data_IF_699610676856
#
_entry.id   IF_699610676856
#
_cell.length_a   1.000
_cell.length_b   1.000
_cell.length_c   1.000
_cell.angle_alpha   90.00
_cell.angle_beta   90.00
_cell.angle_gamma   90.00
#
_symmetry.space_group_name_H-M   'P 1'
#
loop_
_entity.id
_entity.type
_entity.pdbx_description
1 polymer ?
#
# COMPACT_ATOMS: atom_id res chain seq x y z
N UNK A 1 -5.41 -31.26 -16.77
CA UNK A 1 -5.44 -30.15 -17.47
C UNK A 1 -5.56 -29.23 -15.80
N UNK A 2 -4.16 -28.34 -15.84
CA UNK A 2 -3.82 -28.36 -14.69
C UNK A 2 -4.46 -26.46 -15.40
N UNK A 3 -4.87 -25.81 -14.83
CA UNK A 3 -5.04 -24.70 -15.02
C UNK A 3 -4.27 -23.89 -13.98
N UNK A 4 -3.35 -23.55 -14.56
CA UNK A 4 -2.32 -22.56 -14.39
C UNK A 4 -2.85 -20.56 -14.53
N UNK A 5 -4.01 -20.76 -13.48
CA UNK A 5 -4.52 -19.46 -13.10
C UNK A 5 -3.49 -18.69 -12.90
N UNK A 6 -3.13 -17.27 -13.98
CA UNK A 6 -2.22 -16.15 -14.08
C UNK A 6 -3.10 -15.53 -12.95
N UNK A 7 -2.13 -15.13 -11.69
CA UNK A 7 -2.43 -14.40 -10.41
C UNK A 7 -2.65 -12.91 -11.26
N UNK A 8 -3.55 -12.04 -11.00
CA UNK A 8 -3.41 -10.53 -10.99
C UNK A 8 -2.39 -10.07 -10.08
N UNK A 9 -1.66 -9.64 -10.30
CA UNK A 9 0.24 -8.99 -9.38
C UNK A 9 -0.88 -7.28 -9.33
N UNK A 10 -1.02 -7.47 -7.63
CA UNK A 10 -0.99 -6.33 -7.12
C UNK A 10 -0.54 -4.83 -7.88
N UNK A 11 -0.30 -4.48 -8.44
CA UNK A 11 0.19 -3.31 -9.04
C UNK A 11 0.17 -1.71 -8.25
N UNK A 12 0.97 -1.79 -7.32
CA UNK A 12 1.89 -0.52 -6.94
C UNK A 12 0.75 0.50 -6.96
N UNK A 13 0.73 1.09 -5.32
CA UNK A 13 0.54 2.15 -5.00
C UNK A 13 1.00 3.39 -5.82
N UNK A 14 -0.20 3.34 -7.42
CA UNK A 14 0.48 4.91 -8.23
C UNK A 14 0.97 5.42 -7.46
N UNK A 15 1.55 6.83 -7.24
CA UNK A 15 2.22 7.91 -6.59
C UNK A 15 2.43 8.45 -8.43
N UNK A 16 1.34 9.08 -8.51
CA UNK A 16 2.34 9.93 -10.04
C UNK A 16 1.30 9.79 -11.11
N UNK A 17 -0.51 10.38 -11.01
CA UNK A 17 -0.88 10.55 -11.90
C UNK A 17 -1.84 11.89 -11.72
N UNK A 18 -1.72 13.62 -12.00
CA UNK A 18 -2.63 14.30 -11.91
C UNK A 18 -3.74 13.85 -12.50
N UNK A 19 -4.71 13.40 -11.94
CA UNK A 19 -6.25 13.60 -12.17
C UNK A 19 -7.43 13.21 -10.64
N UNK A 20 -7.50 14.14 -10.43
CA UNK A 20 -8.94 14.42 -9.63
C UNK A 20 -8.50 12.61 -8.66
N UNK A 21 -8.25 12.65 -7.23
CA UNK A 21 -8.14 11.73 -6.32
C UNK A 21 -9.12 11.19 -5.85
N UNK A 22 -9.88 10.03 -7.14
CA UNK A 22 -10.91 9.20 -7.06
C UNK A 22 -10.36 7.90 -7.07
N UNK A 23 -10.97 6.89 -6.25
CA UNK A 23 -10.46 5.35 -6.64
C UNK A 23 -10.06 5.17 -7.58
N UNK A 24 -9.43 5.75 -9.23
CA UNK A 24 -9.20 4.87 -10.49
C UNK A 24 -8.55 4.01 -10.87
N UNK A 25 -7.44 3.76 -10.30
CA UNK A 25 -6.84 2.60 -10.16
C UNK A 25 -7.22 1.30 -9.28
N UNK A 26 -7.62 1.86 -8.37
CA UNK A 26 -8.77 0.29 -7.85
C UNK A 26 -9.89 -0.29 -8.16
N UNK A 27 -10.39 0.79 -9.32
CA UNK A 27 -12.05 0.72 -9.49
C UNK A 27 -11.46 0.00 -11.23
N UNK A 28 -10.64 0.44 -11.89
CA UNK A 28 -10.28 -0.15 -13.15
C UNK A 28 -9.92 -1.24 -12.93
N UNK A 29 -9.46 -1.39 -11.72
CA UNK A 29 -8.74 -2.99 -12.10
C UNK A 29 -9.72 -4.18 -11.73
N UNK A 30 -10.64 -3.56 -10.79
CA UNK A 30 -11.90 -4.74 -10.42
C UNK A 30 -12.30 -4.55 -11.49
N UNK A 31 -12.80 -3.78 -12.40
CA UNK A 31 -13.50 -3.66 -13.66
C UNK A 31 -12.54 -4.44 -14.79
N UNK A 32 -11.77 -4.32 -14.51
CA UNK A 32 -10.94 -4.91 -15.50
C UNK A 32 -10.36 -6.53 -15.45
N UNK A 33 -10.99 -7.11 -13.91
CA UNK A 33 -10.69 -8.19 -13.33
C UNK A 33 -12.31 -9.01 -13.14
N UNK A 34 -13.02 -8.18 -13.19
CA UNK A 34 -14.58 -8.66 -12.77
C UNK A 34 -15.12 -9.87 -12.82
N UNK A 35 -14.72 -11.07 -14.05
CA UNK A 35 -14.88 -12.22 -14.80
C UNK A 35 -14.06 -12.89 -13.44
N UNK A 36 -12.61 -12.38 -13.51
CA UNK A 36 -11.85 -13.67 -12.19
C UNK A 36 -12.46 -13.48 -10.80
N UNK A 37 -12.74 -11.94 -10.37
CA UNK A 37 -13.09 -11.47 -9.32
C UNK A 37 -14.57 -12.23 -8.79
N UNK A 38 -15.43 -12.96 -9.91
CA UNK A 38 -16.74 -13.33 -9.79
C UNK A 38 -18.05 -12.01 -9.91
N UNK A 39 -17.49 -10.96 -9.92
CA UNK A 39 -18.47 -9.55 -10.23
C UNK A 39 -18.81 -9.40 -11.49
N UNK A 40 -18.95 -10.28 -12.42
CA UNK A 40 -19.79 -10.48 -13.73
C UNK A 40 -21.07 -9.80 -13.09
N UNK A 41 -21.57 -9.90 -12.18
CA UNK A 41 -23.00 -9.00 -12.54
C UNK A 41 -23.21 -7.91 -11.47
N UNK A 42 -21.99 -7.41 -11.03
CA UNK A 42 -22.21 -6.61 -10.73
C UNK A 42 -22.02 -4.95 -11.28
N UNK A 43 -21.31 -5.17 -12.54
CA UNK A 43 -20.60 -3.99 -13.20
C UNK A 43 -21.75 -4.39 -14.29
N UNK A 44 -22.40 -2.95 -14.66
CA UNK A 44 -23.79 -2.41 -15.40
C UNK A 44 -24.60 -2.64 -15.01
N UNK A 45 -24.96 -2.50 -13.47
CA UNK A 45 -26.01 -2.09 -12.78
C UNK A 45 -25.36 -1.26 -11.78
N UNK A 46 -26.20 0.29 -11.68
CA UNK A 46 -25.45 1.61 -11.07
C UNK A 46 -25.42 1.36 -9.54
N UNK A 47 -26.51 0.59 -9.02
CA UNK A 47 -27.05 0.10 -7.45
C UNK A 47 -25.42 -0.70 -7.00
N UNK A 48 -25.68 -1.60 -7.83
CA UNK A 48 -24.62 -2.65 -7.53
C UNK A 48 -23.15 -2.30 -7.72
N UNK A 49 -22.53 -1.31 -8.55
CA UNK A 49 -21.49 -0.68 -8.47
C UNK A 49 -21.35 0.57 -7.59
N UNK A 50 -22.23 0.84 -7.14
CA UNK A 50 -22.35 2.32 -5.99
C UNK A 50 -21.71 1.63 -4.72
N UNK A 51 -22.76 0.43 -4.28
CA UNK A 51 -22.52 -0.23 -2.95
C UNK A 51 -20.99 -0.76 -2.87
N UNK A 52 -20.16 -1.43 -4.17
CA UNK A 52 -19.01 -1.71 -4.40
C UNK A 52 -18.50 -0.37 -4.56
N UNK A 53 -18.23 0.66 -4.59
CA UNK A 53 -17.45 1.93 -4.25
C UNK A 53 -17.50 1.76 -3.43
N UNK A 54 -18.27 2.70 -2.71
CA UNK A 54 -18.54 2.84 -1.28
C UNK A 54 -17.43 1.62 -0.34
N UNK A 55 -17.97 0.38 -0.32
CA UNK A 55 -17.60 -0.80 0.01
C UNK A 55 -15.90 -0.10 0.64
N UNK A 56 -15.33 -0.37 -0.85
CA UNK A 56 -14.23 -0.15 -1.50
C UNK A 56 -13.55 1.06 -1.00
N UNK A 57 -14.24 2.00 -1.24
CA UNK A 57 -13.57 3.48 -0.30
C UNK A 57 -13.43 2.98 1.02
N UNK A 58 -14.53 2.42 1.75
CA UNK A 58 -14.59 2.28 3.19
C UNK A 58 -12.94 1.74 3.62
N UNK A 59 -12.83 0.76 3.37
CA UNK A 59 -11.62 -0.84 2.93
C UNK A 59 -10.47 0.11 2.89
N UNK A 60 -10.43 0.59 1.87
CA UNK A 60 -9.23 1.61 1.69
C UNK A 60 -8.54 2.69 2.99
N UNK A 61 -10.01 3.39 3.16
CA UNK A 61 -9.56 4.78 4.36
C UNK A 61 -9.35 3.87 5.44
N UNK A 62 -9.68 2.90 5.74
CA UNK A 62 -9.29 2.01 7.12
C UNK A 62 -8.10 1.28 7.04
N UNK A 63 -7.73 0.81 6.24
CA UNK A 63 -6.46 0.46 5.67
C UNK A 63 -5.00 1.57 5.52
N UNK A 64 -5.39 2.65 5.01
CA UNK A 64 -4.40 4.09 4.94
C UNK A 64 -5.00 4.26 6.78
N UNK A 65 -5.87 4.33 7.16
CA UNK A 65 -5.86 4.82 8.70
C UNK A 65 -4.81 3.88 9.69
N UNK A 66 -5.36 2.71 9.40
CA UNK A 66 -4.25 1.82 9.95
C UNK A 66 -2.88 1.70 9.61
N UNK A 67 -2.27 1.60 8.41
CA UNK A 67 -0.91 1.93 8.24
C UNK A 67 -0.68 3.44 8.50
N UNK A 68 -1.40 4.25 8.98
CA UNK A 68 -0.66 5.58 9.74
C UNK A 68 -0.54 5.11 11.10
N UNK A 69 -1.33 4.28 11.80
CA UNK A 69 -1.23 4.14 13.31
C UNK A 69 -0.02 3.38 13.48
N UNK A 70 0.27 2.54 12.42
CA UNK A 70 1.87 1.55 12.68
C UNK A 70 2.80 2.78 12.26
N UNK A 71 2.79 3.23 11.73
CA UNK A 71 3.71 4.21 11.24
C UNK A 71 4.06 5.53 12.48
N UNK A 72 2.92 5.96 13.33
CA UNK A 72 2.79 6.61 14.06
C UNK A 72 3.47 5.93 15.55
N UNK A 73 2.41 4.79 15.46
CA UNK A 73 2.92 3.93 16.77
C UNK A 73 4.60 3.62 16.46
N UNK A 74 5.61 3.52 15.54
CA UNK A 74 7.04 3.13 15.40
C UNK A 74 7.82 4.09 15.60
N UNK A 75 7.52 5.37 15.24
CA UNK A 75 7.98 6.36 15.69
C UNK A 75 8.36 7.42 17.29
N UNK A 76 7.17 6.87 17.83
CA UNK A 76 6.76 6.92 19.30
C UNK A 76 7.28 6.26 20.34
N UNK A 77 7.99 4.97 19.74
CA UNK A 77 8.06 3.69 20.27
C UNK A 77 7.15 3.23 21.30
N UNK A 78 5.68 3.30 21.04
CA UNK A 78 4.66 3.12 21.50
C UNK A 78 4.67 2.85 23.10
N UNK A 79 3.83 1.39 23.69
CA UNK A 79 4.04 0.74 25.19
C UNK A 79 5.46 0.30 25.78
N UNK A 80 6.66 0.23 24.31
CA UNK A 80 7.88 -0.52 24.84
C UNK A 80 8.52 0.71 25.08
N UNK A 81 8.22 2.35 24.35
CA UNK A 81 9.62 3.05 24.41
C UNK A 81 10.35 2.86 23.80
N UNK A 82 10.86 1.37 23.43
CA UNK A 82 11.53 1.13 22.36
C UNK A 82 10.88 1.23 20.59
N UNK A 83 11.62 2.65 20.16
CA UNK A 83 11.23 2.87 18.42
C UNK A 83 11.42 1.50 17.65
N UNK A 84 10.33 1.28 16.73
CA UNK A 84 10.45 0.01 16.03
C UNK A 84 11.70 0.51 14.87
N UNK A 85 12.12 -0.39 14.38
CA UNK A 85 13.34 -0.32 13.01
C UNK A 85 12.27 -0.21 11.89
N UNK A 86 13.05 0.42 11.05
CA UNK A 86 12.26 0.31 9.24
C UNK A 86 12.02 -0.74 8.77
N UNK A 87 12.56 -2.07 9.26
CA UNK A 87 12.28 -3.40 9.01
C UNK A 87 11.41 -4.49 9.39
N UNK A 88 11.52 -3.85 10.61
CA UNK A 88 10.53 -4.72 12.00
C UNK A 88 8.66 -3.98 11.34
N UNK A 89 8.62 -2.62 11.51
CA UNK A 89 7.50 -1.82 10.28
C UNK A 89 7.17 -2.05 9.40
N UNK A 90 7.89 -2.38 8.10
CA UNK A 90 7.97 -2.96 7.19
C UNK A 90 6.99 -4.33 7.24
N UNK A 91 7.55 -4.81 7.44
CA UNK A 91 7.22 -6.71 7.96
C UNK A 91 5.78 -6.57 8.52
N UNK A 92 5.49 -6.25 9.73
CA UNK A 92 4.37 -5.29 10.67
C UNK A 92 2.89 -4.86 9.66
N UNK A 93 3.93 -3.71 8.45
CA UNK A 93 2.78 -3.56 8.08
C UNK A 93 2.43 -4.09 6.44
N UNK A 94 3.28 -5.10 6.02
CA UNK A 94 3.21 -5.74 4.68
C UNK A 94 2.35 -7.34 5.91
N UNK A 95 2.58 -7.73 6.73
CA UNK A 95 1.47 -8.64 7.25
C UNK A 95 0.74 -8.72 7.70
N UNK A 96 0.02 -7.27 7.81
CA UNK A 96 -1.69 -7.48 7.80
C UNK A 96 -2.10 -6.69 6.99
N UNK A 97 -1.67 -5.73 5.90
CA UNK A 97 -2.29 -5.10 5.04
C UNK A 97 -1.95 -5.94 3.81
N UNK A 98 -0.79 -6.72 3.49
CA UNK A 98 -0.91 -7.44 2.28
C UNK A 98 -1.89 -8.37 1.90
N UNK A 99 -2.55 -8.70 1.18
CA UNK A 99 -3.11 -10.03 0.55
C UNK A 99 -2.56 -11.44 0.84
N UNK A 100 -2.47 -12.60 1.72
CA UNK A 100 -1.73 -13.76 1.59
C UNK A 100 -0.41 -13.21 2.11
N UNK A 101 -0.18 -12.41 3.07
CA UNK A 101 1.04 -12.00 3.83
C UNK A 101 2.36 -11.72 3.26
N UNK A 102 3.49 -11.67 3.92
CA UNK A 102 4.14 -11.38 3.27
C UNK A 102 5.01 -11.89 2.75
N UNK A 103 5.12 -13.51 2.04
CA UNK A 103 6.03 -14.24 1.26
C UNK A 103 7.15 -14.16 1.52
N UNK A 104 7.99 -15.21 0.46
CA UNK A 104 9.30 -15.32 0.41
C UNK A 104 10.00 -14.36 0.37
N UNK A 105 9.22 -13.72 -1.21
CA UNK A 105 9.95 -12.37 -2.04
C UNK A 105 8.94 -11.22 -2.19
N UNK A 106 9.52 -10.73 -0.40
CA UNK A 106 9.15 -9.44 -0.23
C UNK A 106 10.43 -7.84 -0.87
N UNK A 107 9.80 -7.59 -1.97
CA UNK A 107 10.24 -6.50 -2.68
C UNK A 107 10.96 -5.34 -1.61
N UNK A 108 12.42 -4.70 -2.16
CA UNK A 108 12.82 -3.88 -1.60
C UNK A 108 11.91 -2.62 -1.43
N UNK A 109 11.41 -2.33 -2.66
CA UNK A 109 10.44 -1.42 -2.65
C UNK A 109 9.55 -0.74 -1.93
N UNK A 110 9.37 -2.18 -1.16
CA UNK A 110 7.98 -1.48 0.22
C UNK A 110 8.55 -0.95 1.16
N UNK A 111 9.85 -1.65 1.46
CA UNK A 111 10.81 -0.39 2.49
C UNK A 111 11.07 0.72 2.36
N UNK A 112 11.29 0.97 0.63
CA UNK A 112 11.74 2.35 0.42
C UNK A 112 10.46 3.32 0.44
N UNK A 113 9.15 2.65 -0.14
CA UNK A 113 8.45 3.67 0.10
C UNK A 113 7.92 4.24 1.64
N UNK A 114 7.84 3.19 2.66
CA UNK A 114 7.71 3.49 4.26
C UNK A 114 8.89 4.03 4.70
N UNK A 115 9.74 4.01 4.27
CA UNK A 115 11.24 4.57 4.85
C UNK A 115 10.87 6.15 4.39
N UNK A 116 10.32 6.33 3.26
CA UNK A 116 9.80 7.61 2.62
C UNK A 116 8.47 8.55 3.36
N UNK A 117 7.60 7.72 3.67
CA UNK A 117 6.29 8.17 4.44
C UNK A 117 7.06 8.38 6.06
N UNK A 118 8.07 7.89 6.58
CA UNK A 118 8.35 7.66 8.08
C UNK A 118 9.15 8.62 8.42
N UNK A 119 10.07 9.02 6.79
CA UNK A 119 11.11 10.46 7.09
C UNK A 119 10.45 11.31 7.06
N UNK A 120 9.01 11.73 6.16
CA UNK A 120 8.18 12.79 6.18
C UNK A 120 7.31 12.87 7.75
N UNK A 121 6.80 11.88 8.51
CA UNK A 121 6.08 11.57 9.38
C UNK A 121 6.98 12.10 10.36
N UNK A 122 8.36 12.02 10.46
CA UNK A 122 8.73 12.26 11.96
C UNK A 122 9.15 14.23 11.58
N UNK A 123 8.81 14.91 10.37
CA UNK A 123 8.77 16.48 10.63
C UNK A 123 7.14 16.48 10.75
N UNK A 124 6.20 15.87 10.78
CA UNK A 124 4.55 16.13 10.86
C UNK A 124 4.17 16.72 12.67
N UNK A 125 3.95 17.80 12.68
CA UNK A 125 3.17 17.81 14.45
C UNK A 125 2.35 17.04 14.60
N UNK A 126 2.03 15.98 14.61
CA UNK A 126 1.46 15.01 15.22
C UNK A 126 2.15 13.92 16.34
N UNK A 127 3.35 14.35 16.31
CA UNK A 127 4.77 13.64 17.40
C UNK A 127 4.69 14.60 18.60
N UNK A 128 4.40 15.95 17.89
CA UNK A 128 4.84 17.00 18.86
C UNK A 128 3.57 17.46 19.95
N UNK A 129 2.08 17.32 19.14
CA UNK A 129 1.39 17.81 19.69
C UNK A 129 0.85 17.17 21.14
N UNK A 130 0.86 17.83 22.50
CA UNK A 130 0.31 17.19 23.42
C UNK A 130 -0.68 16.68 24.05
N UNK A 131 -1.49 17.04 22.86
CA UNK A 131 -2.93 16.86 22.78
C UNK A 131 -3.22 14.97 22.70
N UNK A 132 -1.99 14.10 22.31
CA UNK A 132 -2.20 12.48 22.22
C UNK A 132 -1.58 12.21 23.52
N UNK A 133 -1.44 12.83 24.56
CA UNK A 133 -0.47 12.10 26.24
C UNK A 133 -1.88 11.76 27.03
N UNK A 134 -3.21 12.30 26.95
CA UNK A 134 -3.82 11.93 27.86
C UNK A 134 -5.01 10.95 27.59
N UNK A 135 -5.45 10.12 26.54
CA UNK A 135 -6.78 9.90 25.98
C UNK A 135 -6.39 8.58 25.32
N UNK A 136 -5.65 7.76 25.57
CA UNK A 136 -5.22 6.69 24.93
C UNK A 136 -5.74 5.45 24.59
N UNK A 137 -7.69 5.62 24.07
CA UNK A 137 -8.53 4.63 23.40
C UNK A 137 -8.64 5.41 22.14
N UNK A 138 -7.85 5.40 20.72
CA UNK A 138 -8.64 5.60 19.54
C UNK A 138 -9.37 4.09 19.97
N UNK A 139 -10.54 3.82 20.19
CA UNK A 139 -11.36 3.13 20.37
C UNK A 139 -11.62 2.56 18.84
N UNK A 140 -11.13 1.92 18.14
CA UNK A 140 -11.39 1.29 17.09
C UNK A 140 -13.01 0.80 16.89
N UNK A 141 -13.91 1.50 17.67
CA UNK A 141 -14.92 1.54 17.69
C UNK A 141 -15.40 2.23 15.88
N UNK A 142 -15.30 1.28 15.05
CA UNK A 142 -16.44 1.81 13.75
C UNK A 142 -17.11 1.79 13.46
N UNK A 143 -17.98 3.01 14.30
CA UNK A 143 -18.86 4.27 14.48
C UNK A 143 -19.08 4.20 13.27
N UNK A 144 -20.18 3.49 12.77
CA UNK A 144 -21.16 3.28 11.48
C UNK A 144 -21.14 4.58 11.24
N UNK A 145 -20.61 5.32 10.27
CA UNK A 145 -21.05 6.84 9.76
C UNK A 145 -22.38 6.95 9.34
N UNK A 146 -23.04 7.29 9.77
CA UNK A 146 -24.65 7.58 10.14
C UNK A 146 -25.31 7.90 8.55
N UNK A 147 -25.67 7.07 7.76
CA UNK A 147 -26.27 7.42 6.49
C UNK A 147 -26.50 8.87 6.48
N UNK A 148 -26.58 9.81 5.88
CA UNK A 148 -26.41 10.92 5.14
C UNK A 148 -27.88 10.90 4.22
N UNK A 149 -28.80 10.15 5.27
CA UNK A 149 -30.06 9.96 4.36
C UNK A 149 -29.85 11.77 3.26
N UNK A 150 -29.77 11.55 1.98
CA UNK A 150 -30.46 12.53 1.33
C UNK A 150 -31.86 12.94 1.28
N UNK A 151 -32.23 13.97 2.36
CA UNK A 151 -33.76 14.33 2.94
C UNK A 151 -33.93 15.27 1.61
N UNK A 152 -34.08 14.50 0.35
CA UNK A 152 -34.76 15.16 -0.99
C UNK A 152 -36.25 15.13 -0.33
N UNK A 153 -36.14 16.27 0.75
CA UNK A 153 -37.53 16.88 1.12
C UNK A 153 -38.36 17.81 0.04
N UNK A 154 -39.11 17.21 -1.16
CA UNK A 154 -39.98 17.90 -1.60
C UNK A 154 -41.26 18.10 -0.53
N UNK A 155 -41.78 18.95 -0.06
CA UNK A 155 -43.17 19.36 -0.43
C UNK A 155 -43.09 21.22 0.10
N UNK A 156 -43.53 21.70 -0.65
CA UNK A 156 -44.21 23.31 -0.80
C UNK A 156 -45.50 23.73 0.84
N UNK A 157 -45.07 24.43 1.67
CA UNK A 157 -46.01 24.77 2.44
C UNK A 157 -45.06 26.86 2.66
N UNK A 158 -45.95 27.29 1.74
CA UNK A 158 -45.93 28.73 2.38
C UNK A 158 -46.78 28.79 4.01
N UNK A 159 -45.45 29.21 4.78
CA UNK A 159 -46.35 29.78 6.35
C UNK A 159 -45.20 31.39 6.30
N UNK A 160 -45.66 31.98 6.10
CA UNK A 160 -44.95 33.48 6.51
C UNK A 160 -45.24 34.14 8.25
N UNK A 161 -44.16 33.39 8.56
CA UNK A 161 -43.79 33.97 9.85
C UNK A 161 -42.68 34.98 10.06
N UNK A 162 -42.48 36.03 10.46
CA UNK A 162 -41.20 36.51 10.76
C UNK A 162 -40.80 36.14 12.00
N UNK A 163 -39.91 35.49 12.21
CA UNK A 163 -38.75 35.04 13.35
C UNK A 163 -37.74 36.00 13.28
N UNK A 164 -37.44 36.44 14.43
CA UNK A 164 -36.00 37.10 14.18
C UNK A 164 -34.46 36.18 13.56
N UNK A 165 -33.80 36.58 12.88
CA UNK A 165 -32.79 36.08 12.42
C UNK A 165 -31.58 35.98 13.97
N UNK A 166 -31.43 35.14 14.31
CA UNK A 166 -30.42 35.00 15.29
C UNK A 166 -28.89 34.85 14.19
N UNK A 167 -28.22 35.93 14.22
CA UNK A 167 -27.03 36.09 14.00
C UNK A 167 -25.97 34.44 14.65
N UNK A 168 -26.17 33.47 13.55
CA UNK A 168 -25.20 32.66 13.88
C UNK A 168 -23.79 32.97 14.03
N UNK A 169 -22.93 33.28 15.42
CA UNK A 169 -21.60 33.60 14.69
C UNK A 169 -21.12 32.65 14.51
N UNK A 170 -20.40 32.43 13.54
CA UNK A 170 -19.65 31.69 12.52
C UNK A 170 -18.09 31.54 13.60
N UNK A 171 -17.99 31.08 14.25
CA UNK A 171 -16.47 30.62 15.35
C UNK A 171 -16.14 29.90 13.89
N UNK A 172 -15.19 30.55 13.30
CA UNK A 172 -14.09 29.68 12.17
C UNK A 172 -13.76 28.59 13.04
N UNK A 173 -13.38 28.52 14.41
CA UNK A 173 -13.07 27.38 15.09
C UNK A 173 -13.85 26.17 14.62
N UNK A 174 -12.69 24.84 13.76
CA UNK A 174 -13.68 23.74 13.53
C UNK A 174 -13.39 23.07 15.02
N UNK A 175 -15.13 22.30 15.41
CA UNK A 175 -15.39 21.87 15.98
C UNK A 175 -14.17 20.82 16.91
N UNK A 176 -14.29 20.52 17.96
CA UNK A 176 -13.13 19.72 18.62
C UNK A 176 -12.90 19.16 17.99
N UNK A 177 -11.76 18.55 17.81
CA UNK A 177 -11.26 17.14 17.45
C UNK A 177 -11.13 17.00 15.59
N UNK A 178 -11.46 18.09 15.06
CA UNK A 178 -11.88 17.75 13.77
C UNK A 178 -10.43 18.55 13.18
N UNK A 179 -9.77 17.87 12.50
CA UNK A 179 -8.12 18.39 11.86
C UNK A 179 -8.75 19.44 10.95
N UNK A 180 -8.19 20.56 10.74
CA UNK A 180 -8.55 21.51 9.54
C UNK A 180 -8.02 20.84 8.03
N UNK A 181 -8.63 20.89 7.64
CA UNK A 181 -8.35 20.39 6.13
C UNK A 181 -7.01 20.63 5.47
N UNK A 182 -6.57 19.65 4.78
CA UNK A 182 -5.30 19.92 4.44
C UNK A 182 -3.88 19.82 5.69
N UNK A 183 -4.20 19.24 6.58
CA UNK A 183 -3.46 19.48 7.99
C UNK A 183 -3.44 18.19 8.62
N UNK A 184 -4.40 17.18 7.82
CA UNK A 184 -4.51 15.97 8.16
C UNK A 184 -3.08 15.12 7.70
N UNK A 185 -2.78 13.92 8.26
CA UNK A 185 -1.67 13.21 7.98
C UNK A 185 -1.42 12.93 6.69
N UNK A 186 -2.19 12.35 5.50
CA UNK A 186 -2.44 11.95 4.39
C UNK A 186 -2.05 13.45 3.37
N UNK A 187 -2.59 14.62 3.73
CA UNK A 187 -2.89 15.33 2.86
C UNK A 187 -1.57 15.61 3.18
N UNK A 188 -0.42 15.78 4.50
CA UNK A 188 0.95 16.73 4.59
C UNK A 188 1.50 15.56 3.80
N UNK A 189 1.48 14.08 4.07
CA UNK A 189 2.01 13.24 3.22
C UNK A 189 2.20 13.41 1.87
N UNK A 190 1.07 13.77 1.28
CA UNK A 190 1.07 13.67 -0.05
C UNK A 190 1.49 15.13 -0.60
N UNK A 191 1.76 16.32 0.12
CA UNK A 191 1.92 17.59 -0.14
C UNK A 191 3.94 17.55 0.02
N UNK A 192 4.10 16.75 1.28
CA UNK A 192 5.80 16.03 0.89
C UNK A 192 5.94 15.82 -0.25
N UNK A 193 5.49 14.51 -0.79
CA UNK A 193 5.69 13.99 -1.94
C UNK A 193 5.47 14.52 -2.97
N UNK A 194 4.83 15.57 -3.24
CA UNK A 194 4.41 16.47 -4.29
C UNK A 194 5.53 17.20 -4.52
N UNK A 195 6.56 17.99 -3.44
CA UNK A 195 7.39 18.74 -3.47
C UNK A 195 8.78 17.81 -3.72
N UNK A 196 8.68 16.47 -3.62
CA UNK A 196 10.03 15.63 -3.75
C UNK A 196 10.11 15.70 -4.84
N UNK A 197 8.70 14.92 -5.64
CA UNK A 197 8.95 14.85 -7.32
C UNK A 197 9.08 15.86 -8.07
N UNK A 198 8.75 16.72 -7.06
CA UNK A 198 9.17 18.58 -8.15
C UNK A 198 11.11 18.71 -8.20
N UNK A 199 11.10 17.91 -6.76
CA UNK A 199 13.09 18.53 -6.70
C UNK A 199 13.86 17.44 -7.48
N UNK A 200 13.52 16.12 -7.55
CA UNK A 200 13.73 15.10 -8.05
C UNK A 200 13.44 14.44 -9.02
N UNK A 201 12.43 14.53 -9.76
CA UNK A 201 11.81 14.03 -10.83
C UNK A 201 10.83 13.12 -10.49
N UNK A 202 10.02 12.48 -11.47
CA UNK A 202 9.01 12.09 -12.07
C UNK A 202 9.27 10.45 -11.69
N UNK A 203 10.56 10.31 -12.48
CA UNK A 203 10.83 8.92 -12.55
C UNK A 203 11.83 8.46 -10.67
N UNK A 204 11.25 7.94 -9.87
CA UNK A 204 12.07 7.21 -9.14
C UNK A 204 12.94 6.53 -8.93
N UNK A 205 13.39 6.33 -10.23
CA UNK A 205 14.71 4.98 -10.47
C UNK A 205 15.67 6.16 -10.70
N UNK A 206 15.66 7.59 -10.77
CA UNK A 206 16.60 8.49 -11.13
C UNK A 206 17.71 8.63 -10.41
N UNK A 207 18.82 8.82 -10.62
CA UNK A 207 20.15 9.23 -9.46
C UNK A 207 19.60 9.67 -8.35
N UNK A 208 19.37 10.49 -8.81
CA UNK A 208 18.70 11.58 -7.53
C UNK A 208 17.79 11.37 -6.52
N UNK A 209 16.80 10.62 -7.32
CA UNK A 209 15.97 9.74 -6.10
C UNK A 209 16.92 8.43 -5.44
N UNK A 210 17.74 7.88 -5.89
CA UNK A 210 18.51 7.11 -5.27
C UNK A 210 19.66 7.64 -4.44
N UNK A 211 20.08 8.80 -4.50
CA UNK A 211 20.75 9.92 -3.56
C UNK A 211 19.79 10.05 -2.22
N UNK A 212 18.53 10.27 -2.53
CA UNK A 212 17.74 11.03 -1.70
C UNK A 212 17.22 9.71 -0.86
N UNK A 213 17.24 8.70 -1.34
CA UNK A 213 16.79 7.16 -0.59
C UNK A 213 17.71 6.63 0.03
N UNK A 214 19.03 7.03 -0.37
CA UNK A 214 20.22 6.81 0.46
C UNK A 214 20.18 7.67 1.83
N UNK A 215 20.21 9.00 1.75
CA UNK A 215 20.30 10.00 2.92
C UNK A 215 19.15 9.63 3.60
N UNK A 216 18.35 9.36 3.26
CA UNK A 216 16.69 8.74 4.16
C UNK A 216 16.99 7.60 4.74
N UNK A 217 17.91 6.29 4.28
CA UNK A 217 18.02 5.02 4.71
C UNK A 217 19.67 5.47 6.13
N UNK A 218 20.17 6.39 5.21
CA UNK A 218 21.77 6.32 6.12
C UNK A 218 21.36 6.78 7.88
N UNK A 219 20.30 8.03 7.52
CA UNK A 219 19.49 9.01 8.51
C UNK A 219 18.87 8.02 9.80
N UNK A 220 18.07 7.01 9.18
CA UNK A 220 17.34 5.99 9.43
C UNK A 220 17.97 5.22 10.42
N UNK A 221 19.02 4.62 9.38
CA UNK A 221 20.35 3.46 10.86
C UNK A 221 20.61 4.18 11.35
N UNK A 222 21.05 5.52 11.47
CA UNK A 222 21.52 5.93 12.38
C UNK A 222 20.80 6.40 14.04
N UNK A 223 18.94 6.52 13.49
CA UNK A 223 18.58 7.08 14.71
C UNK A 223 18.32 5.49 15.39
N UNK A 224 17.33 4.85 14.88
CA UNK A 224 16.93 3.60 14.88
C UNK A 224 17.73 2.18 14.76
N UNK A 225 19.12 2.26 14.58
CA UNK A 225 20.27 0.91 14.20
C UNK A 225 20.16 0.54 13.16
N UNK A 226 20.97 -0.28 12.37
CA UNK A 226 21.31 -1.09 10.99
C UNK A 226 20.00 -2.08 11.03
N UNK A 227 19.88 -2.50 9.80
CA UNK A 227 18.41 -3.70 9.71
C UNK A 227 19.46 -4.52 9.91
N UNK A 228 19.14 -5.88 10.31
CA UNK A 228 20.22 -7.10 10.69
C UNK A 228 20.01 -7.76 9.21
N UNK A 229 18.92 -7.73 8.49
CA UNK A 229 18.79 -8.56 7.07
C UNK A 229 17.99 -9.63 7.57
N UNK A 230 17.30 -9.94 8.95
CA UNK A 230 16.60 -10.98 9.60
C UNK A 230 15.04 -11.35 8.96
N UNK A 231 14.55 -10.56 8.93
CA UNK A 231 12.91 -10.43 8.15
C UNK A 231 13.06 -10.16 6.99
N UNK A 232 13.51 -9.43 6.15
CA UNK A 232 13.96 -8.55 4.68
C UNK A 232 15.64 -8.43 4.59
N UNK A 233 15.35 -8.70 3.41
CA UNK A 233 16.96 -8.16 2.43
C UNK A 233 17.77 -6.63 2.96
N UNK A 234 18.49 -7.11 3.66
CA UNK A 234 19.25 -5.55 4.00
C UNK A 234 18.80 -4.46 3.10
N UNK A 235 19.28 -3.54 3.29
CA UNK A 235 18.50 -2.43 2.24
C UNK A 235 20.45 -2.06 1.68
N UNK A 236 20.46 -2.02 0.99
CA UNK A 236 22.01 -1.30 0.05
C UNK A 236 22.59 -0.77 0.73
N UNK A 237 23.38 -0.75 1.54
CA UNK A 237 24.39 0.83 1.98
C UNK A 237 24.36 2.29 0.83
N UNK A 238 24.56 1.09 -0.26
CA UNK A 238 24.42 2.33 -1.38
C UNK A 238 23.47 1.47 -2.59
N UNK A 239 22.37 1.95 -2.94
CA UNK A 239 21.79 2.01 -4.28
C UNK A 239 22.56 2.81 -5.67
N UNK A 240 24.02 3.48 -4.58
CA UNK A 240 24.63 3.81 -5.89
C UNK A 240 25.54 2.84 -6.69
N UNK A 241 25.72 1.73 -6.14
CA UNK A 241 26.36 0.75 -7.22
C UNK A 241 25.13 0.81 -8.21
N UNK A 242 25.52 1.57 -9.49
CA UNK A 242 25.04 0.50 -10.45
C UNK A 242 24.92 -0.77 -10.86
N UNK A 243 23.96 -1.25 -11.20
CA UNK A 243 24.32 -3.26 -11.48
C UNK A 243 25.24 -2.99 -12.71
N UNK A 244 26.92 -3.05 -12.60
CA UNK A 244 27.50 -3.58 -13.16
C UNK A 244 26.93 -4.40 -14.38
N UNK A 245 26.43 -4.18 -15.17
CA UNK A 245 25.90 -5.40 -15.26
C UNK A 245 27.03 -5.93 -16.19
N UNK A 246 27.74 -6.74 -15.54
CA UNK A 246 28.83 -7.40 -16.38
C UNK A 246 28.58 -7.80 -17.59
N UNK A 247 28.43 -7.17 -18.33
CA UNK A 247 28.04 -7.65 -20.11
C UNK A 247 29.22 -9.21 -19.89
N UNK A 248 28.57 -10.40 -20.40
CA UNK A 248 29.56 -11.45 -20.54
C UNK A 248 30.35 -11.21 -21.13
N UNK A 249 31.69 -11.26 -20.34
CA UNK A 249 33.32 -11.50 -20.60
C UNK A 249 32.76 -11.74 -22.28
N UNK A 250 33.62 -11.05 -23.30
CA UNK A 250 33.23 -11.28 -24.73
C UNK A 250 34.36 -12.94 -24.56
N UNK A 251 33.40 -13.78 -24.65
CA UNK A 251 33.82 -15.08 -25.15
C UNK A 251 34.94 -14.96 -26.15
N UNK A 252 35.88 -15.44 -25.62
CA UNK A 252 36.56 -15.46 -26.79
C UNK A 252 36.72 -17.02 -27.46
N UNK A 253 35.54 -16.79 -28.63
CA UNK A 253 35.70 -17.99 -29.39
C UNK A 253 36.68 -18.79 -29.34
N UNK A 254 37.00 -20.33 -29.03
CA UNK A 254 37.75 -21.12 -29.42
C UNK A 254 37.59 -21.10 -30.92
N UNK A 255 38.85 -21.03 -31.60
CA UNK A 255 38.73 -20.97 -32.95
C UNK A 255 38.01 -22.60 -33.67
N UNK A 256 37.48 -22.45 -34.47
CA UNK A 256 36.78 -24.27 -34.74
C UNK A 256 37.90 -24.83 -34.92
N UNK A 257 38.08 -25.57 -34.57
CA UNK A 257 38.61 -27.45 -35.00
C UNK A 257 37.68 -28.02 -35.26
N UNK A 258 38.14 -28.45 -37.12
CA UNK A 258 37.01 -29.01 -37.57
C UNK A 258 36.67 -30.63 -37.02
N UNK A 259 35.59 -30.59 -36.63
CA UNK A 259 35.40 -31.92 -35.97
C UNK A 259 34.34 -32.49 -36.86
N UNK A 260 34.44 -33.67 -37.67
CA UNK A 260 33.75 -34.38 -38.20
C UNK A 260 32.47 -34.87 -37.69
N UNK A 261 31.38 -34.54 -38.69
CA UNK A 261 29.80 -35.16 -38.27
C UNK A 261 29.49 -36.56 -38.75
N UNK A 262 29.13 -37.01 -37.42
CA UNK A 262 28.67 -38.72 -37.32
C UNK A 262 27.45 -38.22 -37.25
N UNK A 263 26.40 -38.59 -37.78
CA UNK A 263 25.09 -38.59 -37.86
C UNK A 263 24.58 -39.88 -36.83
N UNK A 264 24.07 -39.74 -35.85
CA UNK A 264 23.07 -40.41 -35.20
C UNK A 264 21.81 -40.24 -35.04
N UNK A 265 21.07 -41.27 -35.60
CA UNK A 265 19.76 -40.97 -35.78
C UNK A 265 18.82 -41.33 -34.61
N UNK A 266 17.36 -40.52 -34.45
CA UNK A 266 16.79 -40.68 -32.98
C UNK A 266 16.04 -42.11 -32.57
N UNK A 267 16.06 -42.46 -31.79
CA UNK A 267 15.38 -43.42 -31.13
C UNK A 267 13.95 -42.71 -30.22
N UNK A 268 12.56 -43.27 -30.52
CA UNK A 268 11.51 -42.98 -30.15
C UNK A 268 11.05 -43.97 -28.65
N UNK A 269 11.04 -43.23 -27.32
CA UNK A 269 10.50 -43.73 -26.02
C UNK A 269 9.81 -42.84 -25.23
N UNK A 270 9.34 -42.68 -24.65
CA UNK A 270 7.99 -43.90 -24.28
C UNK A 270 7.44 -42.93 -23.16
N UNK A 271 5.62 -42.79 -23.66
CA UNK A 271 4.94 -42.20 -22.45
C UNK A 271 4.78 -42.68 -21.14
N UNK A 272 5.04 -41.99 -20.05
CA UNK A 272 4.31 -42.96 -19.22
C UNK A 272 3.52 -42.10 -18.06
N UNK A 273 2.45 -41.98 -18.14
CA UNK A 273 1.09 -41.65 -17.49
C UNK A 273 0.92 -41.39 -15.75
N UNK A 274 1.46 -40.82 -15.11
CA UNK A 274 1.60 -40.86 -13.54
C UNK A 274 0.15 -40.22 -12.78
N UNK A 275 -1.03 -41.25 -12.76
CA UNK A 275 -2.07 -40.61 -11.95
C UNK A 275 -2.05 -40.67 -10.47
N UNK A 276 -2.09 -40.01 -9.90
CA UNK A 276 -1.96 -39.98 -8.32
C UNK A 276 -4.28 -39.31 -7.85
N UNK A 277 -4.31 -40.01 -7.14
CA UNK A 277 -5.53 -39.99 -6.55
C UNK A 277 -5.14 -39.27 -5.11
N UNK A 278 -6.00 -37.79 -4.81
CA UNK A 278 -5.59 -37.41 -3.56
C UNK A 278 -7.22 -37.23 -3.74
N UNK A 279 -8.32 -38.08 -2.40
CA UNK A 279 -9.41 -38.16 -2.23
C UNK A 279 -9.30 -37.71 -0.14
N UNK A 280 -9.99 -37.02 -0.28
CA UNK A 280 -10.53 -36.26 1.01
C UNK A 280 -10.05 -35.67 2.04
N UNK A 281 -10.42 -34.90 2.86
CA UNK A 281 -11.81 -34.63 3.39
C UNK A 281 -11.73 -33.79 4.86
N UNK A 282 -12.74 -33.24 4.63
CA UNK A 282 -13.70 -31.40 5.78
C UNK A 282 -12.55 -32.13 7.11
N UNK A 283 -12.88 -30.97 7.48
CA UNK A 283 -12.87 -30.64 8.98
C UNK A 283 -12.49 -29.22 9.14
N UNK A 284 -13.66 -27.89 9.34
CA UNK A 284 -14.37 -27.73 10.37
C UNK A 284 -13.40 -27.91 12.43
N UNK A 285 -13.93 -26.70 12.78
CA UNK A 285 -14.01 -26.47 14.04
C UNK A 285 -12.60 -26.31 14.49
N UNK A 286 -11.92 -25.32 15.47
CA UNK A 286 -12.64 -24.43 16.70
C UNK A 286 -12.18 -23.11 16.77
N UNK A 287 -12.97 -22.45 17.76
CA UNK A 287 -12.74 -21.09 18.67
C UNK A 287 -11.61 -20.13 19.08
N UNK A 288 -11.75 -19.30 19.05
CA UNK A 288 -12.01 -17.92 20.01
C UNK A 288 -10.51 -17.82 20.71
N UNK A 289 -9.89 -16.82 20.55
CA UNK A 289 -9.77 -15.86 21.41
C UNK A 289 -9.86 -14.72 20.49
#
# INVERSE_FOLDING_TARGET
MSFEGGRPRLTAIVIGQERKPGPIGTWVHLKSHAEVLGFKNVFGNAVREQAIRSIVTKEASAARNRMRGYIVESLSGGKSRTRSRLESLTHKVVLKLKRGGVGTDLKIEFQLHLALLWYHAKDHCYLNSPIHKGDGTASEDDGEDGEDENDDGVDDIDHDEHLPKRKKMSSKAAPPGRVRKGQDFWSAMDKALAKDVEKYGKDMKDAKWREFFNMVVLEDQRLYGANKGVLLPPLPNTYTTPVTVSGPSPVTLPLPQSTTFMFHTPGPSASTSGSVPFSGALNLLSERI
#
